data_IF_487191203656
#
_entry.id   IF_487191203656
#
_cell.length_a   1.000
_cell.length_b   1.000
_cell.length_c   1.000
_cell.angle_alpha   90.00
_cell.angle_beta   90.00
_cell.angle_gamma   90.00
#
_symmetry.space_group_name_H-M   'P 1'
#
loop_
_entity.id
_entity.type
_entity.pdbx_description
1 polymer ?
#
# COMPACT_ATOMS: atom_id res chain seq x y z
N UNK A 1 -37.46 -77.69 4.04
CA UNK A 1 -37.55 -76.98 2.69
C UNK A 1 -37.71 -75.54 3.02
N UNK A 2 -36.93 -75.07 2.29
CA UNK A 2 -36.14 -72.97 2.06
C UNK A 2 -35.28 -72.62 2.94
N UNK A 3 -34.15 -72.50 2.81
CA UNK A 3 -33.38 -71.17 2.31
C UNK A 3 -33.98 -69.93 2.56
N UNK A 4 -32.87 -69.12 3.19
CA UNK A 4 -32.36 -68.53 3.07
C UNK A 4 -31.35 -67.36 3.66
N UNK A 5 -30.50 -66.97 2.97
CA UNK A 5 -29.10 -66.20 3.35
C UNK A 5 -29.66 -64.95 3.80
N UNK A 6 -29.42 -63.78 4.82
CA UNK A 6 -27.96 -62.45 4.55
C UNK A 6 -27.42 -62.32 5.70
N UNK A 7 -26.17 -62.33 5.55
CA UNK A 7 -25.44 -61.05 6.81
C UNK A 7 -24.69 -59.98 5.27
N UNK A 8 -23.96 -58.92 5.80
CA UNK A 8 -24.24 -57.82 7.01
C UNK A 8 -24.17 -56.48 6.76
N UNK A 9 -24.86 -55.49 7.44
CA UNK A 9 -24.39 -54.02 7.88
C UNK A 9 -23.79 -54.12 8.93
N UNK A 10 -22.54 -53.84 9.15
CA UNK A 10 -21.95 -52.45 10.03
C UNK A 10 -21.64 -51.16 8.98
N UNK A 11 -22.43 -50.11 10.09
CA UNK A 11 -21.63 -49.10 9.89
C UNK A 11 -22.20 -47.61 11.15
N UNK A 12 -21.10 -47.10 11.59
CA UNK A 12 -21.14 -46.80 13.07
C UNK A 12 -22.28 -45.43 12.95
N UNK A 13 -22.45 -45.79 14.38
CA UNK A 13 -22.16 -44.48 15.32
C UNK A 13 -21.16 -43.36 14.79
N UNK A 14 -21.46 -41.84 15.08
CA UNK A 14 -22.23 -41.18 16.20
C UNK A 14 -21.99 -40.02 15.30
N UNK A 15 -22.14 -38.30 16.06
CA UNK A 15 -21.84 -37.56 16.39
C UNK A 15 -22.04 -36.12 15.12
N UNK A 16 -22.36 -35.07 15.96
CA UNK A 16 -22.04 -33.46 15.65
C UNK A 16 -23.44 -32.96 14.68
N UNK A 17 -24.50 -32.50 14.88
CA UNK A 17 -24.65 -31.30 16.24
C UNK A 17 -23.13 -30.08 15.54
N UNK A 18 -24.00 -29.43 15.07
CA UNK A 18 -23.98 -27.81 15.01
C UNK A 18 -24.03 -27.28 13.85
N UNK A 19 -25.51 -26.42 13.93
CA UNK A 19 -25.51 -25.07 12.61
C UNK A 19 -23.74 -24.41 12.41
N UNK A 20 -23.72 -24.29 11.41
CA UNK A 20 -22.66 -22.99 10.90
C UNK A 20 -23.36 -22.16 10.23
N UNK A 21 -24.33 -21.47 10.53
CA UNK A 21 -24.61 -20.40 9.78
C UNK A 21 -23.51 -19.94 8.66
N UNK A 22 -24.32 -19.77 7.30
CA UNK A 22 -23.04 -18.80 6.36
C UNK A 22 -23.30 -17.57 7.30
N UNK A 23 -21.82 -17.28 7.39
CA UNK A 23 -20.63 -16.20 8.26
C UNK A 23 -21.13 -15.26 6.35
N UNK A 24 -21.82 -14.53 6.42
CA UNK A 24 -21.54 -13.16 5.39
C UNK A 24 -20.76 -12.38 6.27
N UNK A 25 -19.85 -12.72 4.87
CA UNK A 25 -18.54 -11.49 5.36
C UNK A 25 -18.87 -10.05 5.62
N UNK A 26 -19.54 -9.56 6.24
CA UNK A 26 -19.37 -8.17 7.00
C UNK A 26 -18.09 -7.84 7.52
N UNK A 27 -17.55 -6.92 7.20
CA UNK A 27 -15.94 -6.39 7.66
C UNK A 27 -16.45 -6.28 9.06
N UNK A 28 -15.43 -6.88 10.27
CA UNK A 28 -15.73 -6.09 10.97
C UNK A 28 -15.61 -4.96 11.96
N UNK A 29 -16.01 -4.26 12.27
CA UNK A 29 -16.18 -2.60 12.55
C UNK A 29 -14.92 -1.94 13.36
N UNK A 30 -13.97 -3.10 13.53
CA UNK A 30 -12.28 -2.82 13.76
C UNK A 30 -11.80 -2.11 12.44
N UNK A 31 -12.24 -3.06 11.18
CA UNK A 31 -11.52 -2.85 10.23
C UNK A 31 -12.21 -1.96 9.39
N UNK A 32 -13.47 -1.12 9.13
CA UNK A 32 -14.15 0.02 8.94
C UNK A 32 -13.83 0.70 9.31
N UNK A 33 -13.40 1.08 10.71
CA UNK A 33 -12.70 2.08 11.05
C UNK A 33 -11.06 2.14 10.67
N UNK A 34 -10.46 0.86 10.35
CA UNK A 34 -9.34 0.82 9.91
C UNK A 34 -9.00 1.21 8.32
N UNK A 35 -10.30 1.53 7.82
CA UNK A 35 -10.60 1.51 6.06
C UNK A 35 -10.72 3.02 6.20
N UNK A 36 -11.57 3.83 6.92
CA UNK A 36 -11.93 4.55 6.68
C UNK A 36 -11.01 5.78 6.92
N UNK A 37 -10.26 5.49 8.01
CA UNK A 37 -8.62 6.07 8.41
C UNK A 37 -7.51 6.01 7.17
N UNK A 38 -7.77 4.66 6.64
CA UNK A 38 -6.86 4.78 5.23
C UNK A 38 -6.70 5.32 4.08
N UNK A 39 -8.29 5.13 3.92
CA UNK A 39 -9.18 6.45 3.10
C UNK A 39 -8.68 7.32 3.17
N UNK A 40 -8.89 8.19 4.39
CA UNK A 40 -8.52 9.57 4.97
C UNK A 40 -7.58 10.11 4.49
N UNK A 41 -6.34 9.15 5.06
CA UNK A 41 -4.77 9.79 4.67
C UNK A 41 -4.31 9.23 3.45
N UNK A 42 -5.16 8.26 2.32
CA UNK A 42 -4.83 8.64 1.19
C UNK A 42 -5.60 10.02 0.23
N UNK A 43 -6.43 10.30 0.60
CA UNK A 43 -7.28 11.22 -0.28
C UNK A 43 -6.18 12.73 0.33
N UNK A 44 -5.43 12.34 1.58
CA UNK A 44 -4.80 13.94 2.55
C UNK A 44 -3.50 13.60 1.66
N UNK A 45 -2.74 12.13 1.03
CA UNK A 45 -1.29 12.28 0.69
C UNK A 45 -1.67 12.48 -0.82
N UNK A 46 -2.50 12.14 -1.94
CA UNK A 46 -2.62 12.03 -3.11
C UNK A 46 -2.41 13.99 -3.75
N UNK A 47 -2.66 14.85 -2.95
CA UNK A 47 -1.91 16.47 -3.53
C UNK A 47 -0.88 16.73 -2.89
N UNK A 48 -0.43 16.02 -1.98
CA UNK A 48 0.96 16.33 -1.55
C UNK A 48 2.16 15.32 -2.45
N UNK A 49 1.54 14.26 -3.22
CA UNK A 49 2.44 13.45 -4.67
C UNK A 49 2.49 14.41 -5.23
N UNK A 50 1.46 14.58 -6.06
CA UNK A 50 1.39 16.14 -7.30
C UNK A 50 2.29 16.67 -7.02
N UNK A 51 2.78 17.38 -6.19
CA UNK A 51 4.41 18.41 -5.78
C UNK A 51 5.62 17.72 -6.10
N UNK A 52 5.44 15.86 -5.73
CA UNK A 52 6.98 15.52 -6.48
C UNK A 52 7.52 15.68 -7.34
N UNK A 53 6.58 15.99 -8.87
CA UNK A 53 6.94 16.20 -10.03
C UNK A 53 7.35 17.69 -9.98
N UNK A 54 6.31 18.80 -9.42
CA UNK A 54 7.08 20.28 -9.64
C UNK A 54 8.13 20.21 -8.74
N UNK A 55 8.75 19.66 -7.57
CA UNK A 55 9.91 19.76 -7.41
C UNK A 55 11.23 19.26 -7.88
N UNK A 56 10.20 18.19 -8.47
CA UNK A 56 11.33 17.41 -9.66
C UNK A 56 11.40 18.58 -10.95
N UNK A 57 10.80 19.30 -11.39
CA UNK A 57 10.67 20.17 -12.53
C UNK A 57 11.94 21.04 -11.99
N UNK A 58 11.79 21.72 -10.64
CA UNK A 58 12.41 23.29 -10.07
C UNK A 58 13.80 22.78 -9.86
N UNK A 59 14.18 21.73 -9.93
CA UNK A 59 15.72 21.05 -9.41
C UNK A 59 16.17 20.76 -11.01
N UNK A 60 15.52 20.94 -12.54
CA UNK A 60 15.82 20.62 -13.34
C UNK A 60 15.83 21.53 -13.94
N UNK A 61 15.81 22.74 -13.36
CA UNK A 61 16.31 24.14 -14.06
C UNK A 61 17.45 24.58 -14.00
N UNK A 62 17.92 25.69 -14.74
CA UNK A 62 19.40 26.52 -14.45
C UNK A 62 19.90 26.43 -12.97
N UNK A 63 20.83 25.95 -12.62
CA UNK A 63 21.83 26.02 -11.70
C UNK A 63 20.77 26.93 -10.21
N UNK A 64 20.41 26.24 -9.78
CA UNK A 64 19.39 25.74 -8.46
C UNK A 64 20.49 26.02 -7.29
N UNK A 65 20.33 26.91 -6.09
CA UNK A 65 21.46 27.23 -5.53
C UNK A 65 21.70 25.98 -4.31
N UNK A 66 22.50 25.58 -3.84
CA UNK A 66 22.76 24.42 -3.39
C UNK A 66 22.13 24.12 -2.04
N UNK A 67 22.00 25.42 -1.52
CA UNK A 67 20.88 25.47 -0.63
C UNK A 67 19.35 25.43 -0.10
N UNK A 68 18.77 25.74 -1.62
CA UNK A 68 17.41 25.59 -2.17
C UNK A 68 17.76 23.37 -2.37
N UNK A 69 18.43 23.30 -3.12
CA UNK A 69 18.26 21.99 -3.75
C UNK A 69 18.09 21.22 -2.10
N UNK A 70 19.20 21.34 -1.22
CA UNK A 70 18.73 20.78 0.47
C UNK A 70 17.89 20.56 0.77
N UNK A 71 17.72 21.89 0.48
CA UNK A 71 15.56 22.45 1.53
C UNK A 71 14.25 21.80 0.92
N UNK A 72 14.32 21.79 -0.70
CA UNK A 72 13.63 20.47 -1.64
C UNK A 72 14.20 19.21 -1.25
N UNK A 73 15.28 18.71 -0.86
CA UNK A 73 15.44 17.05 -1.14
C UNK A 73 14.84 17.05 0.37
N UNK A 74 15.35 17.41 1.81
CA UNK A 74 14.59 17.47 2.58
C UNK A 74 12.99 17.65 3.05
N UNK A 75 12.22 18.25 2.14
CA UNK A 75 10.99 18.50 2.14
C UNK A 75 10.46 17.01 1.27
N UNK A 76 11.10 16.96 0.59
CA UNK A 76 10.43 15.23 -0.32
C UNK A 76 10.91 14.36 0.52
N UNK A 77 12.07 14.42 1.37
CA UNK A 77 12.47 12.67 2.00
C UNK A 77 10.99 12.71 3.07
N UNK A 78 10.72 14.33 4.04
CA UNK A 78 10.01 14.04 5.10
C UNK A 78 8.76 13.62 5.05
N UNK A 79 7.60 14.22 3.57
CA UNK A 79 6.71 13.58 2.96
C UNK A 79 7.10 12.48 2.91
N UNK A 80 7.81 11.80 2.09
CA UNK A 80 7.62 10.42 1.95
C UNK A 80 8.28 9.52 2.69
N UNK A 81 9.42 9.61 3.60
CA UNK A 81 9.28 8.67 4.75
C UNK A 81 8.82 8.78 5.96
N UNK A 82 8.03 10.25 6.21
CA UNK A 82 7.35 10.46 7.62
C UNK A 82 6.19 10.00 7.13
N UNK A 83 5.72 10.33 5.86
CA UNK A 83 3.99 9.87 5.75
C UNK A 83 3.53 9.07 4.66
N UNK A 84 4.25 9.22 3.68
CA UNK A 84 3.92 8.23 2.75
C UNK A 84 4.01 6.44 3.06
N UNK A 85 5.28 6.56 3.11
CA UNK A 85 6.08 4.98 3.43
C UNK A 85 4.96 4.37 4.57
N UNK A 86 5.06 5.51 5.95
CA UNK A 86 3.93 4.43 6.97
C UNK A 86 2.53 3.98 6.49
N UNK A 87 1.72 5.23 5.43
CA UNK A 87 0.84 4.85 4.59
C UNK A 87 0.51 3.79 4.28
N UNK A 88 1.79 3.65 3.00
CA UNK A 88 1.62 2.41 2.16
C UNK A 88 2.04 0.78 2.69
N UNK A 89 3.03 1.09 3.66
CA UNK A 89 3.11 -0.10 4.57
C UNK A 89 1.83 -0.54 6.05
N UNK A 90 1.30 0.42 6.62
CA UNK A 90 -0.34 -0.18 6.97
C UNK A 90 -0.91 -0.55 6.17
N UNK A 91 -1.03 0.35 4.70
CA UNK A 91 -2.12 -0.49 3.71
C UNK A 91 -1.52 -2.16 3.46
N UNK A 92 -0.49 -2.34 3.10
CA UNK A 92 0.16 -3.46 2.91
C UNK A 92 -0.32 -4.69 3.75
N UNK A 93 -0.54 -4.24 5.21
CA UNK A 93 -0.94 -5.09 6.20
C UNK A 93 -2.19 -5.27 6.64
N UNK A 94 -2.95 -4.31 6.56
CA UNK A 94 -4.49 -4.42 6.22
C UNK A 94 -4.40 -5.17 5.10
N UNK A 95 -4.77 -5.16 3.92
CA UNK A 95 -4.28 -5.83 2.79
C UNK A 95 -4.15 -7.46 2.89
N UNK A 96 -2.96 -7.51 3.72
CA UNK A 96 -2.66 -8.92 4.06
C UNK A 96 -3.65 -9.92 4.85
N UNK A 97 -4.15 -8.90 5.67
CA UNK A 97 -4.99 -9.59 6.92
C UNK A 97 -6.22 -9.61 6.04
N UNK A 98 -7.06 -8.75 5.16
CA UNK A 98 -8.20 -9.29 3.93
C UNK A 98 -7.79 -10.73 3.45
N UNK A 99 -6.77 -10.40 2.96
CA UNK A 99 -6.35 -12.16 2.00
C UNK A 99 -6.35 -13.61 3.20
N UNK A 100 -5.45 -13.06 4.14
CA UNK A 100 -5.71 -14.54 5.54
C UNK A 100 -7.47 -14.60 5.71
N UNK A 101 -8.53 -13.82 5.85
CA UNK A 101 -10.06 -13.88 6.57
C UNK A 101 -10.87 -14.40 4.86
N UNK A 102 -9.96 -14.39 3.64
CA UNK A 102 -10.39 -14.79 1.93
C UNK A 102 -11.81 -13.54 2.20
N UNK A 103 -11.60 -12.24 2.33
CA UNK A 103 -12.40 -10.83 1.81
C UNK A 103 -11.44 -10.76 0.52
N UNK A 104 -10.64 -10.50 0.21
CA UNK A 104 -10.24 -10.47 -0.91
C UNK A 104 -8.75 -11.20 -1.25
N UNK A 105 -8.72 -11.35 -3.00
CA UNK A 105 -7.58 -11.20 -3.81
C UNK A 105 -6.66 -10.29 -3.81
N UNK A 106 -6.29 -10.02 -2.70
CA UNK A 106 -5.28 -8.80 -2.65
C UNK A 106 -4.25 -8.58 -3.17
N UNK A 107 -3.57 -7.99 -5.03
CA UNK A 107 -2.68 -7.58 -5.26
C UNK A 107 -1.72 -6.80 -4.14
N UNK A 108 -0.54 -7.56 -3.57
CA UNK A 108 0.60 -6.92 -3.00
C UNK A 108 1.13 -6.38 -3.99
N UNK A 109 1.31 -4.95 -4.17
CA UNK A 109 1.62 -3.58 -5.56
C UNK A 109 3.17 -4.40 -5.02
N UNK A 110 4.07 -4.87 -6.13
CA UNK A 110 4.57 -4.54 -6.68
C UNK A 110 6.23 -3.04 -6.75
N UNK A 111 4.72 -1.66 -6.51
CA UNK A 111 5.19 -0.62 -6.27
C UNK A 111 5.21 -0.26 -4.68
N UNK A 112 5.11 -0.98 -4.49
CA UNK A 112 5.52 -0.68 -2.66
C UNK A 112 7.04 -0.75 -2.26
N UNK A 113 7.52 -1.92 -2.33
CA UNK A 113 8.81 -2.18 -2.83
C UNK A 113 10.04 -1.40 -3.42
N UNK A 114 9.80 -1.01 -4.80
CA UNK A 114 10.14 0.22 -5.53
C UNK A 114 10.07 1.28 -4.68
N UNK A 115 8.88 1.75 -4.08
CA UNK A 115 8.55 2.68 -3.47
C UNK A 115 9.83 3.12 -2.34
N UNK A 116 9.56 1.79 -1.43
CA UNK A 116 10.86 1.92 -0.94
C UNK A 116 11.90 2.26 -0.55
N UNK A 117 12.21 1.26 -1.85
CA UNK A 117 13.88 1.54 -2.42
C UNK A 117 14.26 2.87 -2.80
N UNK A 118 13.23 3.62 -3.06
CA UNK A 118 13.85 5.20 -3.73
C UNK A 118 13.77 6.01 -3.09
N UNK A 119 12.98 5.79 -1.92
CA UNK A 119 13.14 6.85 -1.03
C UNK A 119 14.34 6.50 0.26
N UNK A 120 14.72 5.45 0.16
CA UNK A 120 16.21 5.09 0.85
C UNK A 120 17.22 5.60 0.13
N UNK A 121 17.48 5.31 -1.17
CA UNK A 121 18.25 6.47 -2.56
C UNK A 121 17.97 7.83 -2.31
N UNK A 122 16.46 8.60 -1.61
CA UNK A 122 17.11 9.66 -1.58
C UNK A 122 17.34 10.15 -0.20
N UNK A 123 17.18 9.04 0.78
CA UNK A 123 17.75 9.45 2.56
C UNK A 123 19.06 9.13 2.04
N UNK A 124 20.10 8.10 1.33
CA UNK A 124 21.52 8.24 1.12
C UNK A 124 22.06 9.21 0.47
N UNK A 125 21.13 9.71 -0.56
CA UNK A 125 21.80 10.97 -1.40
C UNK A 125 21.59 12.06 -0.29
N UNK A 126 20.53 12.51 0.62
CA UNK A 126 20.79 13.66 1.68
C UNK A 126 21.87 13.46 2.48
N UNK A 127 22.22 12.24 2.91
CA UNK A 127 23.34 11.94 4.09
C UNK A 127 24.87 12.51 3.59
N UNK A 128 25.28 11.99 2.13
CA UNK A 128 26.47 12.41 1.05
C UNK A 128 26.04 13.87 0.89
N UNK A 129 25.21 15.04 0.62
CA UNK A 129 24.85 16.53 0.45
C UNK A 129 25.36 16.66 1.89
N UNK A 130 24.85 16.08 2.52
CA UNK A 130 25.49 16.93 4.12
C UNK A 130 26.84 16.50 4.25
N UNK A 131 27.75 15.46 4.02
CA UNK A 131 29.26 15.37 3.54
C UNK A 131 29.92 16.02 2.77
N UNK A 132 28.97 16.85 1.87
CA UNK A 132 29.30 17.84 1.09
C UNK A 132 29.97 17.00 -0.48
N UNK A 133 28.94 16.27 -0.03
CA UNK A 133 28.96 15.31 -1.77
C UNK A 133 27.98 15.88 -2.45
N UNK A 134 28.24 16.69 -3.91
CA UNK A 134 27.28 17.44 -4.41
C UNK A 134 27.28 17.14 -5.61
N UNK A 135 28.51 16.43 -6.08
CA UNK A 135 28.38 16.08 -7.63
C UNK A 135 27.23 15.05 -7.94
N UNK A 136 26.80 15.54 -9.15
CA UNK A 136 25.58 15.10 -9.58
C UNK A 136 24.09 14.61 -9.14
N UNK A 137 24.15 15.28 -7.45
CA UNK A 137 22.99 15.87 -6.93
C UNK A 137 21.71 15.84 -7.58
N UNK A 138 22.36 17.17 -8.14
CA UNK A 138 20.64 18.00 -8.74
C UNK A 138 19.92 17.04 -9.55
N UNK A 139 20.69 15.89 -10.66
CA UNK A 139 20.04 15.20 -11.70
C UNK A 139 19.87 13.76 -10.80
N UNK A 140 20.13 13.26 -9.70
CA UNK A 140 19.80 12.08 -9.10
C UNK A 140 18.63 12.49 -7.87
N UNK A 141 18.67 13.60 -7.65
CA UNK A 141 17.07 13.92 -6.89
C UNK A 141 16.14 14.11 -7.83
N UNK A 142 16.09 14.87 -8.66
CA UNK A 142 15.44 15.04 -10.05
C UNK A 142 14.94 13.61 -10.55
N UNK A 143 15.52 12.64 -10.92
CA UNK A 143 15.43 11.27 -11.11
C UNK A 143 14.63 10.55 -10.28
N UNK A 144 15.23 10.53 -8.77
CA UNK A 144 14.04 10.14 -7.81
C UNK A 144 13.06 10.44 -7.89
N UNK A 145 12.69 11.49 -7.81
CA UNK A 145 11.50 12.38 -7.79
C UNK A 145 10.64 12.30 -8.64
N UNK A 146 10.96 11.80 -10.04
CA UNK A 146 9.85 11.88 -11.10
C UNK A 146 9.57 10.07 -10.99
N UNK A 147 10.42 9.08 -10.66
CA UNK A 147 10.30 7.50 -10.32
C UNK A 147 9.56 7.56 -9.56
N UNK A 148 10.01 8.23 -8.51
CA UNK A 148 8.64 8.11 -7.10
C UNK A 148 7.12 8.72 -7.35
N UNK A 149 7.33 9.90 -7.97
CA UNK A 149 5.98 10.04 -8.74
C UNK A 149 5.20 9.24 -9.82
N UNK A 150 6.09 9.02 -10.63
CA UNK A 150 5.41 8.08 -11.96
C UNK A 150 4.86 6.73 -11.45
N UNK A 151 5.51 6.20 -9.63
CA UNK A 151 5.08 4.89 -9.19
C UNK A 151 3.82 4.92 -8.17
N UNK A 152 3.78 6.19 -7.65
CA UNK A 152 3.08 6.44 -6.49
C UNK A 152 1.68 7.06 -7.06
N UNK A 153 1.52 8.12 -8.41
CA UNK A 153 0.73 8.67 -8.67
C UNK A 153 -0.58 7.49 -8.94
N UNK A 154 -0.34 6.76 -9.96
CA UNK A 154 -1.34 5.61 -10.25
C UNK A 154 -2.14 4.79 -9.16
N UNK A 155 -1.18 5.06 -7.93
CA UNK A 155 -1.92 4.17 -6.70
C UNK A 155 -2.58 5.12 -5.93
N UNK A 156 -2.33 6.65 -6.17
CA UNK A 156 -3.01 7.05 -5.74
C UNK A 156 -4.28 7.58 -6.37
N UNK A 157 -4.64 7.67 -7.28
CA UNK A 157 -5.51 8.04 -8.61
C UNK A 157 -6.17 6.81 -8.79
N UNK A 158 -6.01 5.63 -8.84
CA UNK A 158 -7.48 4.45 -8.69
C UNK A 158 -8.07 4.23 -7.99
N UNK A 159 -7.06 3.97 -5.94
CA UNK A 159 -7.89 4.03 -5.18
C UNK A 159 -9.77 4.46 -4.67
N UNK A 160 -9.98 5.79 -5.00
CA UNK A 160 -11.38 6.21 -4.51
C UNK A 160 -11.99 5.92 -5.74
N UNK A 161 -12.17 5.38 -6.34
CA UNK A 161 -13.39 5.09 -7.59
C UNK A 161 -13.60 3.04 -7.23
N UNK A 162 -12.71 2.64 -7.17
CA UNK A 162 -12.99 1.33 -7.25
C UNK A 162 -13.57 0.63 -5.96
N UNK A 163 -13.59 0.67 -4.77
CA UNK A 163 -14.29 0.70 -3.50
C UNK A 163 -15.69 0.79 -2.80
N UNK A 164 -15.54 2.25 -3.93
CA UNK A 164 -17.68 2.98 -3.42
C UNK A 164 -18.68 2.09 -4.53
N UNK A 165 -17.98 1.47 -5.09
CA UNK A 165 -18.88 0.58 -5.73
C UNK A 165 -19.19 -1.25 -5.38
N UNK A 166 -17.96 -1.61 -4.38
CA UNK A 166 -18.56 -2.83 -3.90
C UNK A 166 -19.41 -2.58 -2.38
N UNK A 167 -18.91 -1.75 -1.92
CA UNK A 167 -19.84 -1.61 -1.08
C UNK A 167 -21.87 -0.93 -1.14
N UNK A 168 -21.68 -0.43 -1.75
CA UNK A 168 -23.00 0.12 -2.34
C UNK A 168 -24.20 -0.74 -3.02
N UNK A 169 -23.41 -1.42 -3.56
CA UNK A 169 -24.06 -3.44 -4.28
C UNK A 169 -24.53 -4.31 -3.26
N UNK A 170 -24.19 -4.50 -2.20
CA UNK A 170 -24.74 -5.18 -1.25
C UNK A 170 -25.81 -5.10 -0.17
#
# INVERSE_FOLDING_TARGET
MKSQAAKPARQSANEGSTASAAASGAARPSDERSADRLWAEHEALAPQLARLETMADAIGGEQLPLETLRSELDRAYDLLAGKVLPHIRTRDDFDKELVRHDYVHAEIHPSHRDAERLVSELGALRARMTRGETEGAPRETRRILYELHALLSPHFADEPQQKRRSHAEV
#
